data_IF_927471884292
#
_entry.id   IF_927471884292
#
_cell.length_a   1.000
_cell.length_b   1.000
_cell.length_c   1.000
_cell.angle_alpha   90.00
_cell.angle_beta   90.00
_cell.angle_gamma   90.00
#
_symmetry.space_group_name_H-M   'P 1'
#
loop_
_entity.id
_entity.type
_entity.pdbx_description
1 polymer ?
#
# COMPACT_ATOMS: atom_id res chain seq x y z
N UNK A 1 21.57 11.67 4.62
CA UNK A 1 20.15 11.66 3.41
C UNK A 1 19.37 11.82 4.08
N UNK A 2 18.58 12.77 3.91
CA UNK A 2 17.15 13.25 4.33
C UNK A 2 15.84 12.73 3.04
N UNK A 3 14.90 12.07 3.56
CA UNK A 3 13.57 11.84 1.97
C UNK A 3 12.83 12.50 2.64
N UNK A 4 11.91 12.93 1.84
CA UNK A 4 10.29 13.06 1.85
C UNK A 4 9.93 13.10 0.55
N UNK A 5 8.51 12.84 0.52
CA UNK A 5 7.42 12.98 -1.06
C UNK A 5 7.01 14.16 -1.11
N UNK A 6 6.74 14.30 -2.93
CA UNK A 6 6.16 15.39 -3.27
C UNK A 6 4.78 15.44 -4.02
N UNK A 7 4.14 13.98 -4.07
CA UNK A 7 2.93 13.63 -4.39
C UNK A 7 1.97 13.52 -3.10
N UNK A 8 0.86 13.94 -3.10
CA UNK A 8 -0.41 13.20 -2.06
C UNK A 8 -1.89 12.53 -2.41
N UNK A 9 -2.15 12.12 -2.25
CA UNK A 9 -3.58 11.53 -2.20
C UNK A 9 -4.50 12.64 -2.42
N UNK A 10 -5.96 12.17 -3.30
CA UNK A 10 -7.13 12.38 -3.83
C UNK A 10 -7.63 12.80 -2.27
N UNK A 11 -8.51 14.05 -2.34
CA UNK A 11 -8.36 14.75 -3.53
C UNK A 11 -7.97 16.21 -2.40
N UNK A 12 -6.35 16.54 -2.86
CA UNK A 12 -5.38 17.22 -3.08
C UNK A 12 -5.39 18.26 -4.45
N UNK A 13 -6.49 18.56 -5.19
CA UNK A 13 -6.23 19.63 -5.83
C UNK A 13 -6.92 21.26 -4.98
N UNK A 14 -6.58 22.20 -5.31
CA UNK A 14 -6.98 23.77 -4.37
C UNK A 14 -6.79 23.63 -3.44
N UNK A 15 -6.07 22.73 -2.79
CA UNK A 15 -6.24 22.76 -1.32
C UNK A 15 -5.90 24.33 -0.50
N UNK A 16 -7.18 24.65 0.43
CA UNK A 16 -6.95 25.61 1.72
C UNK A 16 -6.48 25.52 2.37
N UNK A 17 -5.68 25.74 2.87
CA UNK A 17 -5.08 25.71 4.38
C UNK A 17 -5.64 26.76 5.43
N UNK A 18 -6.04 26.68 6.63
CA UNK A 18 -6.27 27.61 7.60
C UNK A 18 -5.82 27.34 9.33
N UNK A 19 -5.51 28.47 9.65
CA UNK A 19 -4.66 28.17 10.74
C UNK A 19 -5.89 28.30 11.78
N UNK A 20 -5.51 27.06 12.40
CA UNK A 20 -6.76 27.20 13.96
C UNK A 20 -5.92 26.95 14.72
N UNK A 21 -5.75 27.88 15.61
CA UNK A 21 -5.30 27.84 16.89
C UNK A 21 -3.42 27.54 16.55
N UNK A 22 -2.91 26.16 17.33
CA UNK A 22 -2.08 25.70 16.74
C UNK A 22 -1.21 25.00 14.95
N UNK A 23 -2.90 24.83 15.00
CA UNK A 23 -2.62 23.43 13.51
C UNK A 23 -3.11 24.07 12.67
N UNK A 24 -2.48 24.21 11.99
CA UNK A 24 -2.65 24.25 10.11
C UNK A 24 -3.53 22.93 10.25
N UNK A 25 -4.92 23.46 9.19
CA UNK A 25 -6.15 22.39 8.89
C UNK A 25 -6.28 22.63 7.71
N UNK A 26 -6.84 21.74 6.98
CA UNK A 26 -7.76 21.56 5.60
C UNK A 26 -8.73 22.48 5.71
N UNK A 27 -9.41 23.16 5.22
CA UNK A 27 -10.77 24.13 4.64
C UNK A 27 -12.02 22.86 4.91
N UNK A 28 -11.42 21.46 5.24
CA UNK A 28 -12.83 20.35 4.60
C UNK A 28 -13.16 20.21 3.54
N UNK A 29 -12.86 20.82 2.53
CA UNK A 29 -13.12 20.20 1.02
C UNK A 29 -12.23 19.03 0.69
N UNK A 30 -10.93 19.26 0.79
CA UNK A 30 -9.96 18.64 0.76
C UNK A 30 -8.77 17.91 1.64
N UNK A 31 -7.51 17.35 1.61
CA UNK A 31 -6.76 16.96 2.49
C UNK A 31 -5.98 18.24 2.41
N UNK A 32 -4.97 17.81 3.12
CA UNK A 32 -4.07 19.15 3.79
C UNK A 32 -3.02 19.27 2.59
N UNK A 33 -2.60 17.72 2.76
CA UNK A 33 -1.50 17.74 2.42
C UNK A 33 -0.33 17.46 3.19
N UNK A 34 -0.43 17.67 4.79
CA UNK A 34 0.74 17.73 5.52
C UNK A 34 1.46 16.75 5.32
N UNK A 35 1.24 15.67 4.97
CA UNK A 35 1.54 14.10 4.87
C UNK A 35 2.30 14.47 3.02
N UNK A 36 3.33 14.66 2.42
CA UNK A 36 4.70 15.08 3.28
C UNK A 36 4.76 16.36 2.82
N UNK A 37 4.22 17.08 2.68
CA UNK A 37 4.58 18.70 2.87
C UNK A 37 5.15 19.43 3.79
N UNK A 38 4.79 18.65 5.11
CA UNK A 38 5.04 19.28 6.31
C UNK A 38 6.79 18.94 6.56
N UNK A 39 7.26 17.61 6.14
CA UNK A 39 9.48 17.18 6.04
C UNK A 39 9.52 18.20 4.91
N UNK A 40 9.11 18.50 3.65
CA UNK A 40 9.55 18.74 3.29
C UNK A 40 10.30 20.67 3.34
N UNK A 41 8.80 21.35 3.55
CA UNK A 41 8.77 22.69 4.32
C UNK A 41 9.57 23.03 5.54
N UNK A 42 10.01 21.46 6.32
CA UNK A 42 11.25 21.65 7.53
C UNK A 42 12.33 21.62 6.83
N UNK A 43 12.30 21.01 6.32
CA UNK A 43 13.57 20.43 4.98
C UNK A 43 14.55 21.67 4.52
N UNK A 44 13.46 22.32 3.75
CA UNK A 44 14.24 23.58 3.17
C UNK A 44 14.07 25.24 4.26
N UNK A 45 13.72 24.93 5.41
CA UNK A 45 13.57 26.03 6.41
C UNK A 45 14.67 25.32 6.87
N UNK A 46 15.29 24.22 7.57
CA UNK A 46 16.35 23.73 8.09
C UNK A 46 17.61 24.54 7.44
N UNK A 47 17.60 24.21 5.80
CA UNK A 47 18.75 24.56 4.78
C UNK A 47 18.81 26.38 5.52
N UNK A 48 17.70 26.58 5.21
CA UNK A 48 17.85 28.55 4.95
C UNK A 48 18.82 28.58 6.43
N UNK A 49 18.36 27.99 7.73
CA UNK A 49 18.96 28.31 8.77
C UNK A 49 20.34 27.88 8.99
N UNK A 50 20.75 27.22 7.96
CA UNK A 50 21.89 26.32 8.08
C UNK A 50 22.79 27.69 7.33
N UNK A 51 22.35 27.96 6.13
CA UNK A 51 22.60 28.92 5.18
C UNK A 51 22.90 30.40 6.15
N UNK A 52 22.15 30.92 6.78
CA UNK A 52 22.05 32.30 6.77
C UNK A 52 22.81 32.15 8.47
N UNK A 53 22.57 31.25 9.06
CA UNK A 53 23.64 31.62 10.44
C UNK A 53 24.99 30.49 9.95
N UNK A 54 25.43 30.59 9.31
CA UNK A 54 27.29 29.60 8.76
C UNK A 54 26.88 28.62 9.76
N UNK A 55 26.23 27.95 9.84
CA UNK A 55 26.16 27.07 11.45
C UNK A 55 27.09 25.75 9.82
N UNK A 56 28.62 25.01 10.43
CA UNK A 56 29.29 24.00 9.99
C UNK A 56 28.46 22.80 10.19
N UNK A 57 28.16 21.91 8.72
CA UNK A 57 27.85 20.89 8.72
C UNK A 57 28.39 19.94 7.15
N UNK A 58 28.33 18.85 7.49
CA UNK A 58 29.17 17.79 6.92
C UNK A 58 27.79 18.19 5.52
N UNK A 59 28.12 17.11 4.43
CA UNK A 59 27.54 17.03 3.17
C UNK A 59 25.90 16.66 3.59
N UNK A 60 25.04 17.56 2.89
CA UNK A 60 23.37 16.97 3.09
C UNK A 60 23.07 16.46 1.55
N UNK A 61 22.88 15.39 1.59
CA UNK A 61 21.93 14.96 0.10
C UNK A 61 20.31 14.72 1.06
N UNK A 62 19.63 15.62 -0.41
CA UNK A 62 18.52 15.66 0.22
C UNK A 62 17.21 14.91 -0.78
N UNK A 63 16.42 13.89 -1.12
CA UNK A 63 15.44 13.75 -2.44
C UNK A 63 14.32 13.70 -1.74
N UNK A 64 13.80 14.15 -2.72
CA UNK A 64 12.39 14.07 -3.04
C UNK A 64 11.68 13.32 -3.63
N UNK A 65 11.23 12.36 -3.53
CA UNK A 65 10.27 11.50 -4.41
C UNK A 65 9.41 11.81 -4.67
N UNK A 66 8.66 11.14 -6.14
CA UNK A 66 7.44 11.30 -6.62
C UNK A 66 6.59 9.55 -6.36
N UNK A 67 5.18 9.99 -6.55
CA UNK A 67 4.14 8.96 -6.51
C UNK A 67 4.62 7.47 -5.63
N UNK A 68 4.79 8.25 -4.38
CA UNK A 68 5.10 7.56 -3.42
C UNK A 68 3.50 6.55 -2.93
N UNK A 69 2.45 7.66 -3.06
CA UNK A 69 1.21 7.27 -2.32
C UNK A 69 0.51 5.97 -3.35
N UNK A 70 1.54 5.93 -4.68
CA UNK A 70 1.00 4.66 -5.42
C UNK A 70 1.81 3.58 -6.06
N UNK A 71 2.44 3.86 -4.09
CA UNK A 71 3.52 2.31 -4.48
C UNK A 71 5.05 2.30 -4.38
N UNK A 72 5.50 3.68 -3.79
CA UNK A 72 7.24 3.79 -3.77
C UNK A 72 7.69 3.66 -5.37
N UNK A 73 6.76 4.81 -6.34
CA UNK A 73 7.73 4.62 -7.52
C UNK A 73 8.53 5.48 -7.98
N UNK A 74 8.65 6.58 -7.21
CA UNK A 74 10.02 7.33 -7.26
C UNK A 74 11.35 6.62 -7.02
N UNK A 75 10.66 5.82 -5.44
CA UNK A 75 12.04 5.63 -4.53
C UNK A 75 12.26 3.96 -5.40
N UNK A 76 11.37 3.39 -5.73
CA UNK A 76 12.06 2.17 -6.84
C UNK A 76 12.78 2.73 -7.97
N UNK A 77 12.78 3.83 -9.04
CA UNK A 77 13.28 3.81 -9.92
C UNK A 77 14.27 5.28 -9.30
N UNK A 78 14.96 5.18 -8.15
CA UNK A 78 15.81 6.24 -8.06
C UNK A 78 17.85 5.27 -8.45
N UNK A 79 17.76 6.22 -8.63
CA UNK A 79 19.78 5.61 -8.84
C UNK A 79 20.28 5.92 -7.39
N UNK A 80 19.99 4.98 -6.75
CA UNK A 80 20.88 4.45 -5.37
C UNK A 80 22.67 5.18 -5.77
N UNK A 81 22.99 4.43 -7.01
CA UNK A 81 24.46 5.12 -6.81
C UNK A 81 24.84 6.38 -6.80
N UNK A 82 23.52 7.79 -7.59
CA UNK A 82 23.84 8.78 -7.75
C UNK A 82 24.32 9.19 -6.23
N UNK A 83 23.90 8.29 -4.98
CA UNK A 83 24.02 8.82 -3.51
C UNK A 83 25.01 8.61 -3.06
N UNK A 84 25.90 9.59 -2.01
CA UNK A 84 27.02 9.34 -1.70
C UNK A 84 26.56 8.90 0.10
N UNK A 85 25.36 9.48 0.92
CA UNK A 85 25.17 9.76 2.00
C UNK A 85 25.47 8.30 2.37
N UNK A 86 26.24 8.15 3.86
CA UNK A 86 26.10 6.46 4.94
C UNK A 86 25.02 6.18 5.46
N UNK A 87 24.01 7.36 5.85
CA UNK A 87 23.31 7.45 6.48
C UNK A 87 21.76 8.29 5.74
N UNK A 88 20.48 7.66 6.27
CA UNK A 88 18.99 8.42 5.65
C UNK A 88 18.08 8.65 6.62
N UNK A 89 17.76 9.46 6.65
CA UNK A 89 16.60 9.57 7.17
C UNK A 89 15.06 9.79 6.83
N UNK A 90 14.06 9.34 6.55
CA UNK A 90 12.83 9.65 5.67
C UNK A 90 11.72 10.04 6.80
N UNK A 91 11.61 11.38 6.63
CA UNK A 91 10.57 12.53 7.07
C UNK A 91 9.14 12.09 7.34
N UNK A 92 8.81 10.93 6.98
CA UNK A 92 7.09 10.55 6.47
C UNK A 92 6.70 9.67 7.66
N UNK A 93 6.99 9.59 8.76
CA UNK A 93 6.70 9.02 10.14
C UNK A 93 4.89 9.65 10.45
N UNK A 94 3.95 9.08 10.81
CA UNK A 94 3.20 9.91 11.38
C UNK A 94 3.20 9.65 12.96
N UNK A 95 3.08 10.34 13.65
CA UNK A 95 2.97 10.28 15.11
C UNK A 95 3.75 12.00 15.80
N UNK A 96 4.46 11.68 17.00
CA UNK A 96 4.80 12.71 17.99
C UNK A 96 6.35 13.03 17.15
N UNK A 97 6.97 14.42 16.89
CA UNK A 97 7.89 14.39 16.58
C UNK A 97 8.97 14.00 18.06
N UNK A 98 10.16 13.28 17.56
CA UNK A 98 11.24 12.86 18.43
C UNK A 98 10.94 11.07 18.44
N UNK A 99 9.50 10.50 17.33
CA UNK A 99 9.54 8.88 17.62
C UNK A 99 10.45 8.28 16.22
N UNK A 100 11.06 6.88 16.40
CA UNK A 100 12.03 6.82 15.01
C UNK A 100 11.41 5.37 14.84
N UNK A 101 11.30 5.28 13.77
CA UNK A 101 10.58 4.50 13.58
C UNK A 101 12.03 3.28 12.96
N UNK A 102 12.18 2.13 13.44
CA UNK A 102 13.38 1.36 13.07
C UNK A 102 12.93 0.16 12.44
N UNK A 103 11.59 -0.34 11.79
CA UNK A 103 10.84 -1.31 11.89
C UNK A 103 9.66 -1.22 10.47
N UNK A 104 9.77 -1.56 9.42
CA UNK A 104 8.41 -2.07 8.60
C UNK A 104 8.05 -2.97 8.04
N UNK A 105 6.77 -3.87 7.62
CA UNK A 105 6.67 -4.77 7.63
C UNK A 105 6.96 -4.71 6.33
N UNK A 106 6.99 -6.07 5.40
CA UNK A 106 7.22 -6.37 4.16
C UNK A 106 5.89 -6.71 3.62
N UNK A 107 5.07 -6.26 1.98
CA UNK A 107 3.87 -6.09 1.57
C UNK A 107 3.97 -7.12 0.35
N UNK A 108 2.88 -7.86 0.38
CA UNK A 108 2.54 -8.66 -1.08
C UNK A 108 1.20 -7.78 -1.32
N UNK A 109 1.01 -7.37 -2.10
CA UNK A 109 -0.22 -7.08 -3.08
C UNK A 109 -1.03 -8.61 -4.11
N UNK A 110 -1.92 -8.30 -3.98
CA UNK A 110 -2.81 -9.10 -4.69
C UNK A 110 -3.95 -9.06 -5.32
N UNK A 111 -4.17 -9.90 -7.04
CA UNK A 111 -4.76 -9.97 -7.81
C UNK A 111 -5.62 -10.75 -8.20
N UNK A 112 -6.90 -11.27 -7.64
CA UNK A 112 -7.73 -12.33 -7.95
C UNK A 112 -8.71 -12.53 -8.73
N UNK A 113 -8.46 -12.96 -9.57
CA UNK A 113 -9.05 -13.17 -10.89
C UNK A 113 -10.25 -14.54 -10.87
N UNK A 114 -11.53 -14.35 -10.90
CA UNK A 114 -12.11 -15.74 -10.96
C UNK A 114 -12.85 -15.92 -12.33
N UNK A 115 -13.00 -16.92 -12.98
CA UNK A 115 -13.47 -17.09 -14.46
C UNK A 115 -14.43 -17.97 -14.41
N UNK A 116 -15.76 -17.62 -14.22
CA UNK A 116 -16.77 -18.79 -14.17
C UNK A 116 -17.26 -18.84 -15.67
N UNK A 117 -18.63 -18.97 -15.97
CA UNK A 117 -19.37 -19.29 -17.04
C UNK A 117 -20.82 -18.46 -17.53
N UNK A 118 -20.83 -17.43 -18.72
CA UNK A 118 -22.32 -16.75 -18.39
C UNK A 118 -23.09 -17.83 -18.59
N UNK A 119 -24.58 -16.97 -18.32
CA UNK A 119 -25.73 -18.20 -18.64
C UNK A 119 -26.67 -17.31 -18.54
N UNK A 120 -28.16 -17.10 -19.05
CA UNK A 120 -29.18 -16.57 -19.16
C UNK A 120 -29.73 -16.94 -17.72
N UNK A 121 -29.71 -15.95 -16.30
CA UNK A 121 -30.23 -16.32 -15.23
C UNK A 121 -31.26 -17.18 -14.96
N UNK A 122 -32.27 -16.59 -15.86
CA UNK A 122 -33.55 -16.86 -15.56
C UNK A 122 -34.31 -18.38 -16.61
N UNK A 123 -33.24 -18.66 -17.32
CA UNK A 123 -33.05 -20.12 -18.66
C UNK A 123 -32.84 -20.89 -18.29
N UNK A 124 -31.45 -20.58 -18.07
CA UNK A 124 -30.38 -21.90 -17.84
C UNK A 124 -29.31 -21.55 -17.17
N UNK A 125 -29.15 -21.54 -15.38
CA UNK A 125 -28.64 -20.84 -14.88
C UNK A 125 -27.66 -22.08 -14.71
N UNK A 126 -28.24 -23.26 -14.67
CA UNK A 126 -27.39 -25.02 -14.82
C UNK A 126 -26.10 -24.61 -15.51
N UNK A 127 -26.51 -24.00 -16.91
CA UNK A 127 -24.86 -23.93 -17.82
C UNK A 127 -24.24 -23.26 -17.31
N UNK A 128 -24.42 -22.76 -16.34
CA UNK A 128 -23.53 -21.46 -16.30
C UNK A 128 -22.71 -21.92 -14.48
N UNK A 129 -21.76 -20.95 -14.60
CA UNK A 129 -20.60 -21.14 -13.34
C UNK A 129 -20.34 -19.30 -13.00
N UNK A 130 -21.00 -19.73 -11.51
CA UNK A 130 -21.41 -17.79 -11.11
C UNK A 130 -19.81 -17.46 -10.38
N UNK A 131 -19.15 -16.79 -10.78
CA UNK A 131 -18.02 -16.14 -10.54
C UNK A 131 -18.10 -15.29 -8.80
N UNK A 132 -19.12 -14.73 -8.64
CA UNK A 132 -19.26 -14.45 -7.68
C UNK A 132 -19.45 -15.09 -6.42
N UNK A 133 -20.44 -16.11 -6.91
CA UNK A 133 -20.49 -17.18 -5.70
C UNK A 133 -19.33 -18.09 -5.32
N UNK A 134 -18.31 -18.26 -6.03
CA UNK A 134 -16.98 -18.79 -6.40
C UNK A 134 -15.94 -17.57 -5.51
N UNK A 135 -16.00 -16.67 -5.30
CA UNK A 135 -15.46 -15.67 -4.99
C UNK A 135 -16.12 -15.60 -3.26
N UNK A 136 -16.98 -15.44 -3.19
CA UNK A 136 -17.90 -15.75 -1.88
C UNK A 136 -17.76 -16.84 -1.19
N UNK A 137 -17.52 -17.84 -1.56
CA UNK A 137 -16.82 -19.26 -1.24
C UNK A 137 -15.56 -19.02 -0.91
N UNK A 138 -14.40 -18.74 -1.92
CA UNK A 138 -13.32 -18.96 -1.70
C UNK A 138 -12.68 -17.49 -0.30
N UNK A 139 -13.61 -16.51 -0.11
CA UNK A 139 -13.06 -15.47 0.85
C UNK A 139 -13.73 -16.15 2.20
N UNK A 140 -14.82 -16.58 1.96
CA UNK A 140 -15.34 -17.61 3.08
C UNK A 140 -14.55 -18.46 4.07
N UNK A 141 -13.28 -18.78 3.29
CA UNK A 141 -12.57 -19.77 3.66
C UNK A 141 -11.24 -19.50 3.60
N UNK A 142 -10.73 -17.95 3.40
CA UNK A 142 -9.57 -16.74 3.79
C UNK A 142 -10.26 -16.73 5.25
N UNK A 143 -9.39 -16.68 6.00
CA UNK A 143 -8.57 -16.21 7.13
C UNK A 143 -8.04 -14.37 7.10
N UNK A 144 -9.17 -13.77 7.32
CA UNK A 144 -8.84 -11.84 6.87
C UNK A 144 -8.69 -11.21 7.71
N UNK A 145 -7.69 -10.23 7.94
CA UNK A 145 -7.75 -9.24 9.13
C UNK A 145 -6.37 -9.79 9.77
N UNK A 146 -6.03 -9.97 11.15
CA UNK A 146 -5.69 -10.32 11.92
C UNK A 146 -5.57 -11.71 12.17
N UNK A 147 -3.92 -12.39 11.52
CA UNK A 147 -3.50 -13.66 11.08
C UNK A 147 -2.85 -14.42 12.43
N UNK A 148 -1.75 -13.29 13.14
CA UNK A 148 -0.96 -13.64 13.54
C UNK A 148 -0.64 -12.56 14.83
N UNK A 149 0.36 -12.36 15.62
CA UNK A 149 0.66 -11.09 16.30
C UNK A 149 1.63 -10.07 14.94
N UNK A 150 1.83 -10.75 14.39
CA UNK A 150 3.03 -10.22 12.86
C UNK A 150 2.85 -9.85 11.49
N UNK A 151 1.42 -10.54 11.27
CA UNK A 151 0.86 -11.01 9.99
C UNK A 151 -0.52 -10.45 10.11
N UNK A 152 -0.69 -9.82 8.89
CA UNK A 152 -2.12 -9.31 8.51
C UNK A 152 -2.20 -9.28 6.84
N UNK A 153 -3.43 -9.77 6.95
CA UNK A 153 -4.52 -9.75 5.26
C UNK A 153 -5.75 -9.12 5.02
N UNK A 154 -5.85 -8.34 3.94
CA UNK A 154 -7.24 -7.87 3.30
C UNK A 154 -7.34 -7.93 2.32
N UNK A 155 -8.40 -7.98 1.95
CA UNK A 155 -9.16 -8.40 0.77
C UNK A 155 -10.33 -6.58 0.38
N UNK A 156 -9.91 -5.74 -0.02
CA UNK A 156 -10.55 -4.59 -0.28
C UNK A 156 -10.91 -4.12 -1.31
N UNK A 157 -11.00 -4.67 -2.09
CA UNK A 157 -11.75 -4.37 -3.38
C UNK A 157 -12.25 -5.67 -3.89
N UNK A 158 -13.85 -6.16 -4.19
CA UNK A 158 -14.25 -6.49 -4.87
C UNK A 158 -15.21 -6.26 -6.12
N UNK A 159 -15.09 -6.69 -7.33
CA UNK A 159 -15.90 -6.38 -8.86
C UNK A 159 -16.12 -7.25 -9.51
N UNK A 160 -17.41 -7.26 -9.98
CA UNK A 160 -17.89 -8.32 -10.69
C UNK A 160 -19.72 -8.59 -11.25
N UNK A 161 -19.85 -9.03 -12.26
CA UNK A 161 -21.30 -8.90 -13.14
C UNK A 161 -21.01 -7.78 -13.96
N UNK A 162 -22.26 -8.04 -14.45
CA UNK A 162 -22.22 -6.48 -15.42
C UNK A 162 -24.51 -6.38 -15.85
N UNK A 163 -25.15 -7.20 -15.29
CA UNK A 163 -26.91 -7.41 -15.04
C UNK A 163 -27.02 -8.71 -14.25
N UNK A 164 -28.08 -8.13 -13.86
CA UNK A 164 -29.07 -9.33 -13.00
C UNK A 164 -29.38 -10.27 -13.27
N UNK A 165 -30.14 -10.45 -15.09
CA UNK A 165 -30.44 -11.49 -15.48
C UNK A 165 -29.43 -12.59 -16.10
N UNK A 166 -27.82 -12.13 -16.20
CA UNK A 166 -26.59 -12.84 -16.61
C UNK A 166 -26.18 -13.49 -15.26
N UNK A 167 -26.01 -14.77 -15.47
CA UNK A 167 -24.57 -15.05 -14.69
C UNK A 167 -23.29 -14.84 -14.64
N UNK A 168 -22.70 -13.99 -13.43
CA UNK A 168 -21.53 -13.91 -13.89
C UNK A 168 -20.46 -13.90 -14.22
N UNK A 169 -19.83 -14.01 -15.34
CA UNK A 169 -18.68 -15.32 -15.64
C UNK A 169 -17.18 -14.42 -15.01
N UNK A 170 -16.85 -13.15 -14.40
CA UNK A 170 -16.21 -13.28 -13.89
C UNK A 170 -16.25 -12.26 -12.66
N UNK A 171 -15.26 -12.17 -11.65
CA UNK A 171 -14.86 -11.24 -10.69
C UNK A 171 -13.48 -11.16 -9.99
N UNK A 172 -12.81 -9.84 -10.00
CA UNK A 172 -11.43 -9.46 -9.44
C UNK A 172 -11.99 -9.26 -8.14
N UNK A 173 -11.04 -9.50 -7.05
CA UNK A 173 -10.64 -9.43 -5.87
C UNK A 173 -9.13 -8.71 -6.10
N UNK A 174 -9.60 -7.45 -4.95
CA UNK A 174 -7.76 -7.11 -5.10
C UNK A 174 -7.54 -6.87 -3.87
N UNK A 175 -6.40 -6.86 -2.83
CA UNK A 175 -6.04 -7.03 -1.56
C UNK A 175 -4.67 -7.56 -1.51
N UNK A 176 -3.96 -7.39 0.35
CA UNK A 176 -2.67 -7.15 0.50
C UNK A 176 -2.54 -7.95 1.56
N UNK A 177 -1.55 -8.66 1.32
CA UNK A 177 -0.99 -9.00 2.96
C UNK A 177 0.39 -8.60 3.45
N UNK A 178 0.38 -8.70 4.83
CA UNK A 178 1.73 -7.83 5.60
C UNK A 178 1.98 -8.89 6.77
N UNK A 179 3.49 -8.77 6.40
CA UNK A 179 4.37 -9.46 7.70
C UNK A 179 5.67 -8.97 8.14
N UNK A 180 5.79 -8.92 9.24
CA UNK A 180 7.50 -8.74 10.17
C UNK A 180 8.03 -10.12 9.81
N UNK A 181 7.52 -10.80 8.73
CA UNK A 181 8.53 -11.77 8.71
C UNK A 181 8.00 -12.64 7.41
N UNK A 182 9.26 -12.39 7.00
CA UNK A 182 9.02 -12.41 5.16
C UNK A 182 8.83 -14.07 4.68
N UNK A 183 9.14 -15.27 5.97
CA UNK A 183 8.97 -16.89 5.52
C UNK A 183 7.01 -16.34 5.79
N UNK A 184 6.91 -15.47 6.79
CA UNK A 184 5.45 -15.96 7.11
C UNK A 184 4.52 -15.19 6.19
N UNK A 185 4.84 -14.17 5.65
CA UNK A 185 4.34 -13.25 4.25
C UNK A 185 3.92 -14.50 3.13
N UNK A 186 5.32 -14.73 2.63
CA UNK A 186 5.39 -15.92 1.57
C UNK A 186 4.24 -17.01 1.60
N UNK A 187 4.59 -17.45 2.94
CA UNK A 187 3.72 -18.90 3.10
C UNK A 187 2.46 -18.69 3.10
N UNK A 188 1.51 -17.44 3.98
CA UNK A 188 0.44 -16.76 3.77
C UNK A 188 -0.11 -16.29 3.08
N UNK A 189 0.96 -16.08 1.84
CA UNK A 189 0.48 -15.21 0.45
C UNK A 189 -0.08 -16.92 -0.74
N UNK A 190 0.78 -17.40 -0.49
CA UNK A 190 0.65 -19.13 -1.21
C UNK A 190 -0.60 -19.65 -0.87
N UNK A 191 -0.83 -19.69 0.91
CA UNK A 191 -1.99 -20.04 1.10
C UNK A 191 -2.87 -19.28 0.87
N UNK A 192 -3.78 -17.83 0.37
CA UNK A 192 -4.91 -17.56 0.01
C UNK A 192 -4.63 -17.91 -1.49
N UNK A 193 -3.62 -18.20 -2.43
CA UNK A 193 -4.15 -18.14 -3.56
C UNK A 193 -4.08 -20.00 -3.73
N UNK A 194 -3.84 -21.28 -2.73
CA UNK A 194 -4.11 -22.11 -2.60
C UNK A 194 -5.79 -22.18 -3.11
N UNK A 195 -5.59 -21.61 -1.36
CA UNK A 195 -7.28 -21.99 -1.36
C UNK A 195 -8.15 -21.17 -2.44
N UNK A 196 -7.98 -20.09 -2.97
CA UNK A 196 -8.68 -19.83 -4.02
C UNK A 196 -8.67 -20.76 -5.30
N UNK A 197 -7.32 -21.63 -5.19
CA UNK A 197 -7.22 -22.35 -6.92
C UNK A 197 -8.02 -23.61 -6.12
N UNK A 198 -7.95 -23.82 -5.23
CA UNK A 198 -8.68 -25.04 -4.96
C UNK A 198 -9.89 -25.09 -4.97
N UNK A 199 -10.57 -23.85 -4.48
CA UNK A 199 -12.25 -23.30 -4.46
C UNK A 199 -12.76 -23.42 -6.29
N UNK A 200 -11.83 -22.26 -6.85
CA UNK A 200 -12.65 -22.61 -8.22
C UNK A 200 -12.53 -23.94 -8.92
N UNK A 201 -11.45 -24.86 -8.41
CA UNK A 201 -11.52 -25.89 -9.45
C UNK A 201 -13.02 -26.94 -8.71
N UNK A 202 -12.66 -27.09 -7.03
CA UNK A 202 -14.32 -27.35 -7.08
C UNK A 202 -15.56 -27.25 -7.76
N UNK A 203 -16.11 -25.80 -8.45
CA UNK A 203 -16.77 -25.38 -8.80
C UNK A 203 -16.66 -25.34 -10.27
N UNK A 204 -15.14 -26.06 -10.68
CA UNK A 204 -15.15 -26.27 -12.35
C UNK A 204 -15.28 -24.73 -13.03
N UNK A 205 -14.59 -23.79 -12.34
CA UNK A 205 -14.17 -22.47 -12.54
C UNK A 205 -12.74 -22.39 -12.61
N UNK A 206 -12.04 -21.35 -13.57
CA UNK A 206 -10.91 -21.03 -13.16
C UNK A 206 -10.43 -19.75 -12.44
N UNK A 207 -9.27 -19.74 -11.89
CA UNK A 207 -8.68 -18.96 -10.87
C UNK A 207 -7.21 -18.75 -10.88
N UNK A 208 -6.66 -16.91 -11.63
CA UNK A 208 -5.94 -16.18 -11.79
C UNK A 208 -5.66 -15.56 -10.45
N UNK A 209 -4.73 -15.88 -9.86
CA UNK A 209 -3.69 -14.57 -8.66
C UNK A 209 -2.34 -14.44 -9.57
N UNK A 210 -2.82 -13.50 -8.95
CA UNK A 210 -0.82 -12.43 -9.40
C UNK A 210 -0.64 -11.64 -7.97
N UNK A 211 0.52 -11.79 -8.10
CA UNK A 211 0.93 -11.07 -6.47
C UNK A 211 2.33 -10.34 -7.11
N UNK A 212 2.43 -8.91 -6.28
CA UNK A 212 3.44 -8.34 -6.49
C UNK A 212 4.02 -8.08 -5.27
N UNK A 213 5.13 -8.46 -4.87
CA UNK A 213 6.27 -8.06 -3.89
C UNK A 213 6.40 -6.54 -3.75
N UNK A 214 5.78 -5.78 -2.79
CA UNK A 214 5.78 -4.31 -2.64
C UNK A 214 7.20 -3.24 -2.71
N UNK A 215 7.24 -3.99 -1.07
CA UNK A 215 8.00 -3.52 -0.13
C UNK A 215 8.89 -4.36 0.82
N UNK A 216 10.16 -4.64 1.15
CA UNK A 216 10.60 -5.87 2.04
C UNK A 216 10.53 -4.97 3.57
N UNK A 217 10.87 -6.30 4.46
CA UNK A 217 11.13 -5.65 6.21
C UNK A 217 12.95 -5.26 5.61
N UNK A 218 12.64 -4.30 6.96
CA UNK A 218 13.59 -3.57 7.44
C UNK A 218 13.65 -3.33 8.51
N UNK A 219 14.84 -3.54 9.42
CA UNK A 219 14.75 -3.66 10.90
C UNK A 219 16.40 -2.64 11.38
N UNK A 220 16.49 -1.35 11.98
CA UNK A 220 17.46 -0.91 12.21
C UNK A 220 18.19 -0.97 13.53
N UNK A 221 18.99 -1.48 13.85
CA UNK A 221 19.57 -1.69 15.19
C UNK A 221 20.27 0.32 15.29
N UNK A 222 19.46 0.92 16.44
CA UNK A 222 20.02 2.27 16.53
C UNK A 222 21.34 1.61 17.92
N UNK A 223 22.61 1.10 17.91
CA UNK A 223 23.35 1.10 19.03
C UNK A 223 23.18 2.94 19.34
N UNK A 224 23.36 2.82 20.58
CA UNK A 224 23.43 3.98 21.32
C UNK A 224 25.27 3.61 21.89
N UNK A 225 26.11 4.62 20.99
CA UNK A 225 26.97 4.92 21.66
C UNK A 225 27.39 5.39 23.01
#
# INVERSE_FOLDING_TARGET
>A
MFSAHMDTVVPGKNINPLLKGEKIVSSGKTILGADDKAAIAALLEAMHIIKENNISCGDIEIVFSICEEIGLKGAKNLDISSLNAQMGFVLDAGGQVGKIITTAPSQNSLEIIIHGKSAHAGSNPEEGINAIQVAGFALSRMKLGRIDEETTANIGIISGGKATNIVPDKVTLKGEVRSRNKEKLEKYTEQLKKITKDTAQEFKAKAEVKMNKEYHYYFIIISQS
#
